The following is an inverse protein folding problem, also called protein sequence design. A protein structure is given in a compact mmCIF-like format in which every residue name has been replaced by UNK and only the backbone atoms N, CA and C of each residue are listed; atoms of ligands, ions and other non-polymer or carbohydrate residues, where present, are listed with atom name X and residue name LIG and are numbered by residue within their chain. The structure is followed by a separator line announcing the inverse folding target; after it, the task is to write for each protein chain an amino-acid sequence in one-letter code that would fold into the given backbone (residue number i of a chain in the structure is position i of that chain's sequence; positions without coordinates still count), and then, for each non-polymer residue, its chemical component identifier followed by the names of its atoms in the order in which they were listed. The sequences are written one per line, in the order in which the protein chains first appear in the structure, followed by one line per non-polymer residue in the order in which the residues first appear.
data_IF_340997612139
#
_entry.id   IF_340997612139
#
_cell.length_a   1.000
_cell.length_b   1.000
_cell.length_c   1.000
_cell.angle_alpha   90.00
_cell.angle_beta   90.00
_cell.angle_gamma   90.00
#
_symmetry.space_group_name_H-M   'P 1'
#
loop_
_entity.id
_entity.type
_entity.pdbx_description
1 polymer ?
#
# COMPACT_ATOMS: atom_id res chain seq x y z
N UNK A 1 2.35 -10.66 3.75
CA UNK A 1 2.23 -9.98 2.27
C UNK A 1 3.76 -9.89 1.66
N UNK A 2 4.92 -9.81 2.55
CA UNK A 2 6.43 -9.15 2.06
C UNK A 2 6.46 -10.08 0.53
N UNK A 3 6.28 -11.31 0.32
CA UNK A 3 6.44 -11.90 -1.51
C UNK A 3 5.52 -11.56 -2.14
N UNK A 4 4.70 -11.19 -1.79
CA UNK A 4 3.48 -10.48 -2.75
C UNK A 4 4.31 -8.68 -3.40
N UNK A 5 4.32 -8.02 -2.26
CA UNK A 5 5.44 -6.65 -3.06
C UNK A 5 6.13 -6.72 -3.22
N UNK A 6 7.38 -7.81 -3.08
CA UNK A 6 8.46 -7.94 -3.87
C UNK A 6 8.50 -8.22 -4.84
N UNK A 7 7.31 -9.63 -5.79
CA UNK A 7 6.96 -9.52 -6.76
C UNK A 7 6.27 -8.86 -7.67
N UNK A 8 5.35 -8.05 -7.06
CA UNK A 8 4.73 -6.57 -7.31
C UNK A 8 5.46 -5.79 -7.95
N UNK A 9 6.80 -5.58 -6.94
CA UNK A 9 7.49 -4.14 -7.50
C UNK A 9 8.30 -4.64 -8.67
N UNK A 10 8.94 -6.07 -8.74
CA UNK A 10 9.43 -6.69 -9.75
C UNK A 10 8.64 -6.40 -11.40
N UNK A 11 7.50 -6.47 -10.96
CA UNK A 11 6.35 -6.87 -12.59
C UNK A 11 6.27 -5.18 -13.19
N UNK A 12 5.89 -4.15 -12.04
CA UNK A 12 5.53 -2.83 -12.18
C UNK A 12 6.67 -2.11 -12.24
N UNK A 13 7.86 -2.60 -12.02
CA UNK A 13 9.01 -1.97 -12.34
C UNK A 13 9.50 -0.45 -11.35
N UNK A 14 8.84 -0.91 -10.31
CA UNK A 14 8.77 0.11 -9.16
C UNK A 14 9.85 -0.28 -7.87
N UNK A 15 10.24 0.13 -6.65
CA UNK A 15 11.24 -0.21 -6.12
C UNK A 15 10.64 0.76 -4.58
N UNK A 16 11.08 0.04 -3.55
CA UNK A 16 10.48 0.23 -2.32
C UNK A 16 11.33 1.23 -1.86
N UNK A 17 10.87 2.00 -0.39
CA UNK A 17 11.93 2.88 -0.11
C UNK A 17 13.53 2.52 0.59
N UNK A 18 14.15 3.50 0.70
CA UNK A 18 15.70 3.22 0.85
C UNK A 18 15.78 2.45 2.75
N UNK A 19 14.62 2.92 3.00
CA UNK A 19 13.90 2.64 4.76
C UNK A 19 13.75 1.59 4.59
N UNK A 20 14.22 0.10 5.38
CA UNK A 20 13.28 -0.89 5.16
C UNK A 20 11.81 -1.32 6.20
N UNK A 21 12.54 -0.36 7.42
CA UNK A 21 11.64 -0.32 8.56
C UNK A 21 9.98 0.42 7.77
N UNK A 22 10.00 1.51 6.77
CA UNK A 22 8.78 2.30 6.59
C UNK A 22 7.98 0.96 5.78
N UNK A 23 9.04 -0.34 4.94
CA UNK A 23 8.37 -1.27 3.78
C UNK A 23 7.44 -2.08 4.92
N UNK A 24 8.21 -2.33 6.28
CA UNK A 24 8.04 -3.52 7.46
C UNK A 24 6.52 -2.86 7.90
N UNK A 25 6.44 -1.55 8.12
CA UNK A 25 5.28 -1.09 8.58
C UNK A 25 3.96 -1.35 7.64
N UNK A 26 4.05 -0.69 6.28
CA UNK A 26 3.42 -0.96 5.25
C UNK A 26 3.05 -2.40 5.10
N UNK A 27 3.63 -3.39 4.42
CA UNK A 27 3.42 -4.91 4.57
C UNK A 27 2.82 -5.22 5.70
N UNK A 28 2.57 -5.00 7.12
CA UNK A 28 2.53 -5.41 8.14
C UNK A 28 1.25 -5.24 8.30
N UNK A 29 0.37 -3.14 8.18
CA UNK A 29 -0.38 -2.76 7.94
C UNK A 29 -1.69 -3.65 7.06
N UNK A 30 -1.06 -3.69 5.63
CA UNK A 30 -1.57 -4.43 4.55
C UNK A 30 -2.09 -6.37 5.16
N UNK A 31 -0.95 -6.93 5.95
CA UNK A 31 -1.32 -8.22 5.81
C UNK A 31 -2.52 -8.03 7.34
N UNK A 32 -2.71 -7.03 8.53
CA UNK A 32 -3.69 -6.68 9.56
C UNK A 32 -5.21 -6.49 9.06
N UNK A 33 -4.98 -5.74 8.15
CA UNK A 33 -6.16 -5.16 6.88
C UNK A 33 -6.88 -6.27 6.24
N UNK A 34 -5.91 -7.29 6.02
CA UNK A 34 -6.63 -8.39 5.24
C UNK A 34 -6.83 -9.42 6.69
N UNK A 35 -6.39 -9.22 7.38
CA UNK A 35 -6.82 -10.76 8.41
C UNK A 35 -8.04 -9.61 9.28
N UNK A 36 -8.17 -8.55 9.15
CA UNK A 36 -9.34 -8.33 9.54
C UNK A 36 -10.66 -7.78 9.68
N UNK A 37 -10.41 -6.89 7.54
CA UNK A 37 -11.83 -6.77 6.91
C UNK A 37 -11.62 -7.86 5.68
N UNK A 38 -10.71 -8.78 5.87
CA UNK A 38 -10.48 -9.92 4.76
C UNK A 38 -9.80 -9.28 3.52
N UNK A 39 -9.26 -7.90 3.23
CA UNK A 39 -8.81 -7.75 2.12
C UNK A 39 -7.66 -6.55 2.39
N UNK A 40 -6.88 -6.20 1.63
CA UNK A 40 -4.99 -6.02 1.58
C UNK A 40 -5.45 -4.06 1.98
N UNK A 41 -6.60 -3.46 2.55
CA UNK A 41 -6.48 -2.33 2.10
C UNK A 41 -5.36 -1.31 2.79
N UNK A 42 -5.12 -0.27 2.10
CA UNK A 42 -4.21 0.95 2.34
C UNK A 42 -4.40 0.88 3.99
N UNK A 43 -3.10 0.92 4.46
CA UNK A 43 -2.59 1.37 5.97
C UNK A 43 -2.21 2.79 6.32
N UNK A 44 -1.93 3.71 5.12
CA UNK A 44 -1.41 4.97 4.86
C UNK A 44 -2.75 5.90 4.70
N UNK A 45 -3.85 5.54 4.67
CA UNK A 45 -5.14 6.42 4.87
C UNK A 45 -5.90 6.41 5.85
N UNK A 46 -6.27 7.40 6.10
CA UNK A 46 -7.47 7.01 7.20
C UNK A 46 -8.65 6.91 6.26
N UNK A 47 -9.93 6.35 7.06
CA UNK A 47 -10.96 5.83 6.62
C UNK A 47 -11.98 6.00 7.58
N UNK A 48 -13.51 6.31 7.39
CA UNK A 48 -14.19 6.47 8.48
C UNK A 48 -14.69 5.20 8.40
N UNK A 49 -15.15 4.69 7.33
CA UNK A 49 -15.86 3.17 7.30
C UNK A 49 -14.88 2.15 6.30
N UNK A 50 -14.00 1.74 7.21
CA UNK A 50 -12.77 0.74 6.73
C UNK A 50 -13.77 -0.58 5.88
N UNK A 51 -14.79 -1.34 6.41
CA UNK A 51 -15.52 -2.50 6.09
C UNK A 51 -16.18 -1.75 4.49
N UNK A 52 -16.90 -0.65 4.27
CA UNK A 52 -17.12 0.04 3.53
C UNK A 52 -16.66 0.00 2.25
N UNK A 53 -15.43 0.44 2.36
CA UNK A 53 -14.38 0.98 1.82
C UNK A 53 -13.66 -0.42 0.97
N UNK A 54 -13.03 -1.22 2.06
CA UNK A 54 -13.16 -2.70 1.32
C UNK A 54 -13.82 -3.41 0.82
N UNK A 55 -15.26 -3.00 0.64
CA UNK A 55 -16.12 -3.87 -0.02
C UNK A 55 -16.47 -2.91 -1.49
N UNK A 56 -16.14 -1.79 -1.58
CA UNK A 56 -16.09 -0.91 -2.96
C UNK A 56 -14.72 -1.61 -3.52
N UNK A 57 -13.49 -1.86 -2.63
CA UNK A 57 -12.50 -2.57 -3.33
C UNK A 57 -11.43 -1.46 -4.61
N UNK A 58 -11.58 -0.42 -4.06
CA UNK A 58 -11.09 1.03 -4.76
C UNK A 58 -9.61 1.07 -4.24
N UNK A 59 -9.50 0.81 -3.57
CA UNK A 59 -8.44 0.94 -2.15
C UNK A 59 -7.48 -0.31 -1.34
N UNK A 60 -8.01 -1.39 -2.34
CA UNK A 60 -7.33 -2.39 -1.78
C UNK A 60 -6.11 -2.78 -2.87
N UNK A 61 -4.76 -3.48 -2.19
CA UNK A 61 -3.80 -3.50 -2.80
C UNK A 61 -4.42 -4.79 -3.84
N UNK A 62 -3.84 -4.38 -4.64
CA UNK A 62 -3.46 -3.42 -5.85
C UNK A 62 -4.29 -2.68 -6.13
N UNK A 63 -4.12 -1.09 -5.79
CA UNK A 63 -5.21 -0.27 -5.69
C UNK A 63 -5.60 -0.06 -7.43
N UNK A 64 -6.70 0.60 -7.44
CA UNK A 64 -7.15 0.85 -8.98
C UNK A 64 -5.98 2.00 -9.45
N UNK A 65 -6.15 3.06 -9.10
CA UNK A 65 -4.99 3.56 -9.59
C UNK A 65 -3.45 3.09 -9.81
N UNK A 66 -3.34 2.19 -9.06
CA UNK A 66 -1.84 1.17 -9.33
C UNK A 66 -1.77 0.19 -10.29
N UNK A 67 -3.06 -0.05 -10.70
CA UNK A 67 -3.86 -0.59 -11.83
C UNK A 67 -3.70 -0.08 -13.53
N UNK A 68 -4.51 0.76 -13.23
CA UNK A 68 -4.89 1.48 -14.35
C UNK A 68 -4.01 2.69 -14.87
N UNK A 69 -2.76 3.54 -14.02
CA UNK A 69 -1.91 4.03 -14.88
C UNK A 69 -0.44 3.39 -14.18
N UNK A 70 -0.34 2.94 -15.06
CA UNK A 70 1.48 1.97 -15.62
C UNK A 70 1.81 3.32 -16.53
N UNK A 71 2.11 4.54 -15.85
CA UNK A 71 2.95 5.21 -16.47
C UNK A 71 4.36 5.30 -15.70
N UNK A 72 5.27 5.27 -16.38
CA UNK A 72 6.70 4.90 -15.59
C UNK A 72 7.16 5.65 -13.94
N UNK A 73 8.59 5.32 -13.87
CA UNK A 73 8.40 4.47 -12.60
C UNK A 73 8.13 5.27 -11.12
N UNK A 74 6.88 5.49 -11.10
CA UNK A 74 6.29 5.89 -9.58
C UNK A 74 7.10 4.85 -8.16
N UNK A 75 7.76 4.90 -7.70
CA UNK A 75 8.51 4.65 -6.16
C UNK A 75 6.92 3.93 -5.59
N UNK A 76 7.16 2.46 -5.20
CA UNK A 76 6.11 2.17 -4.62
C UNK A 76 5.96 2.83 -3.17
N UNK A 77 6.71 4.11 -2.63
CA UNK A 77 6.50 4.43 -1.65
C UNK A 77 6.58 5.67 -2.06
N UNK A 78 5.44 6.43 -3.02
CA UNK A 78 4.61 7.30 -3.13
C UNK A 78 2.99 7.34 -3.16
N UNK A 79 3.30 6.35 -1.71
CA UNK A 79 2.11 6.89 -0.77
C UNK A 79 2.93 7.75 0.37
N UNK A 80 2.40 9.06 0.27
CA UNK A 80 2.74 10.15 0.54
C UNK A 80 3.02 9.93 2.17
N UNK A 81 3.85 8.79 2.55
CA UNK A 81 3.80 8.79 4.20
C UNK A 81 4.81 10.35 4.81
N UNK A 82 3.83 11.20 5.02
CA UNK A 82 4.34 12.56 5.56
C UNK A 82 5.38 12.34 6.20
N UNK A 83 6.07 11.91 6.30
CA UNK A 83 7.48 11.47 7.86
C UNK A 83 8.53 13.04 7.37
N UNK A 84 7.44 14.16 7.70
CA UNK A 84 8.14 15.29 8.70
C UNK A 84 6.84 15.86 8.83
N UNK A 85 6.41 16.04 10.19
CA UNK A 85 6.30 17.51 10.80
C UNK A 85 7.14 17.22 12.19
N UNK A 86 8.17 17.51 12.69
CA UNK A 86 8.26 18.12 13.57
C UNK A 86 7.75 18.42 14.78
N UNK A 87 7.66 17.42 16.02
CA UNK A 87 7.86 17.93 17.27
C UNK A 87 7.13 16.58 18.18
#
# INVERSE_FOLDING_TARGET
MRKFSEQYARKSGTYFCVDKGVTSVVIKGLAEHKDTLGAPLCPCRHYDDKPAETSQGFWNCPCVPMRERVELPRKITSCRFNANSNN
#
